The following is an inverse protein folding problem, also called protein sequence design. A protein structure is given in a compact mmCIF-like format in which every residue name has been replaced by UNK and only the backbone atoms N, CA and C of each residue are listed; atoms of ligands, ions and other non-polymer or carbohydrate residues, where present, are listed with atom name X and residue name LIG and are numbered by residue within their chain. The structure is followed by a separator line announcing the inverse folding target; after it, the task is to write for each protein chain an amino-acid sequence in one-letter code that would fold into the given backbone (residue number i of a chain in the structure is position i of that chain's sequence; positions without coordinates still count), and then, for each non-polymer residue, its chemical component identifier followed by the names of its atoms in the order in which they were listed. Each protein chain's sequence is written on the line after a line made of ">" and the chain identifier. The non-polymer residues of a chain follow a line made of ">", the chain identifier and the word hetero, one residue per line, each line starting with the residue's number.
data_IF_444093881858
#
_entry.id   IF_444093881858
#
_cell.length_a   1.000
_cell.length_b   1.000
_cell.length_c   1.000
_cell.angle_alpha   90.00
_cell.angle_beta   90.00
_cell.angle_gamma   90.00
#
_symmetry.space_group_name_H-M   'P 1'
#
loop_
_entity.id
_entity.type
_entity.pdbx_description
1 polymer ?
#
# COMPACT_ATOMS: atom_id res chain seq x y z
N UNK A 1 -16.60 -6.93 19.74
CA UNK A 1 -15.34 -6.86 20.03
C UNK A 1 -14.20 -7.74 19.01
N UNK A 2 -14.54 -8.98 18.54
CA UNK A 2 -13.82 -9.54 18.18
C UNK A 2 -13.79 -9.05 16.66
N UNK A 3 -15.03 -9.04 15.58
CA UNK A 3 -15.10 -8.27 14.63
C UNK A 3 -14.66 -6.78 14.71
N UNK A 4 -14.06 -5.96 15.56
CA UNK A 4 -13.68 -4.89 15.81
C UNK A 4 -12.10 -4.97 15.70
N UNK A 5 -11.66 -5.89 16.28
CA UNK A 5 -10.56 -5.79 16.38
C UNK A 5 -9.69 -6.65 14.86
N UNK A 6 -10.21 -7.83 14.44
CA UNK A 6 -10.26 -8.10 12.95
C UNK A 6 -10.48 -7.23 11.91
N UNK A 7 -11.14 -6.02 11.70
CA UNK A 7 -10.90 -5.35 10.65
C UNK A 7 -10.33 -4.39 10.80
N UNK A 8 -9.62 -3.89 12.30
CA UNK A 8 -8.05 -3.04 12.35
C UNK A 8 -7.23 -3.86 12.03
N UNK A 9 -7.00 -4.64 12.57
CA UNK A 9 -5.87 -6.11 12.02
C UNK A 9 -5.61 -5.71 10.28
N UNK A 10 -6.67 -5.50 9.82
CA UNK A 10 -6.93 -5.74 8.38
C UNK A 10 -6.72 -4.39 7.55
N UNK A 11 -7.13 -2.94 7.90
CA UNK A 11 -6.48 -2.24 7.83
C UNK A 11 -5.40 -1.89 8.05
N UNK A 12 -4.38 -2.14 9.02
CA UNK A 12 -3.15 -2.16 8.69
C UNK A 12 -2.45 -3.18 8.44
N UNK A 13 -2.96 -4.31 7.69
CA UNK A 13 -2.53 -4.40 6.79
C UNK A 13 -2.39 -3.95 5.25
N UNK A 14 -3.74 -3.76 4.60
CA UNK A 14 -3.85 -2.79 3.68
C UNK A 14 -3.01 -1.57 3.82
N UNK A 15 -2.31 -1.00 5.08
CA UNK A 15 -2.01 0.21 4.88
C UNK A 15 -0.18 0.08 4.59
N UNK A 16 -0.06 -1.43 5.40
CA UNK A 16 1.32 -2.07 4.83
C UNK A 16 1.64 -2.12 3.69
N UNK A 17 0.62 -2.86 2.93
CA UNK A 17 0.87 -2.76 1.58
C UNK A 17 1.10 -2.03 0.72
N UNK A 18 0.10 -0.34 1.11
CA UNK A 18 0.20 0.57 0.40
C UNK A 18 1.88 1.12 0.98
N UNK A 19 2.42 1.41 1.84
CA UNK A 19 3.74 1.61 2.13
C UNK A 19 4.60 0.72 1.47
N UNK A 20 4.38 -0.52 1.14
CA UNK A 20 5.57 -1.18 0.59
C UNK A 20 5.45 -0.66 -0.63
N UNK A 21 4.24 -0.51 -1.71
CA UNK A 21 4.41 -0.38 -2.89
C UNK A 21 4.86 0.98 -2.71
N UNK A 22 4.40 2.34 -2.12
CA UNK A 22 5.21 3.35 -2.19
C UNK A 22 6.83 3.19 -2.31
N UNK A 23 7.27 2.62 -1.13
CA UNK A 23 9.15 2.25 -1.40
C UNK A 23 9.61 1.22 -2.92
N UNK A 24 8.18 0.26 -3.22
CA UNK A 24 8.82 -0.34 -4.42
C UNK A 24 9.13 0.95 -5.99
N UNK A 25 7.77 1.84 -5.36
CA UNK A 25 7.94 3.14 -7.07
C UNK A 25 9.53 3.79 -6.46
N UNK A 26 9.73 3.75 -5.38
CA UNK A 26 10.92 4.68 -5.19
C UNK A 26 12.18 3.98 -5.82
N UNK A 27 12.34 2.41 -5.57
CA UNK A 27 13.37 1.35 -5.77
C UNK A 27 13.45 1.58 -7.26
N UNK A 28 12.27 1.58 -8.10
CA UNK A 28 11.77 1.50 -9.62
C UNK A 28 12.45 2.98 -10.07
N UNK A 29 12.31 4.07 -9.45
CA UNK A 29 12.87 5.50 -9.69
C UNK A 29 14.52 5.91 -9.79
N UNK A 30 15.28 4.80 -8.46
CA UNK A 30 16.41 4.45 -8.45
C UNK A 30 17.42 3.93 -9.36
N UNK A 31 18.62 4.53 -9.74
CA UNK A 31 19.36 3.96 -11.35
C UNK A 31 20.27 2.77 -10.08
N UNK A 32 20.18 2.99 -8.96
CA UNK A 32 20.66 1.87 -7.97
C UNK A 32 20.33 0.21 -8.42
N UNK A 33 19.12 0.72 -8.47
CA UNK A 33 18.12 -0.74 -9.13
C UNK A 33 17.62 -1.10 -10.39
N UNK A 34 18.52 -0.29 -11.43
CA UNK A 34 18.31 -0.86 -12.47
C UNK A 34 18.54 -2.17 -12.95
N UNK A 35 19.93 -3.10 -12.79
CA UNK A 35 19.66 -4.31 -12.64
C UNK A 35 18.58 -5.38 -12.67
N UNK A 36 17.64 -4.80 -11.55
CA UNK A 36 16.42 -5.49 -10.65
C UNK A 36 15.21 -4.64 -11.19
N UNK A 37 14.73 -4.06 -12.25
CA UNK A 37 14.08 -3.34 -12.35
C UNK A 37 12.67 -4.07 -13.03
N UNK A 38 13.14 -5.44 -13.74
CA UNK A 38 12.04 -6.33 -13.79
C UNK A 38 11.64 -7.09 -12.70
N UNK A 39 12.11 -7.15 -12.29
CA UNK A 39 11.89 -8.21 -10.60
C UNK A 39 11.00 -7.22 -9.67
N UNK A 40 11.58 -5.98 -9.61
CA UNK A 40 10.68 -4.32 -8.77
C UNK A 40 9.42 -4.64 -9.34
N UNK A 41 9.31 -4.42 -10.49
CA UNK A 41 8.03 -3.79 -11.51
C UNK A 41 6.70 -5.85 -11.08
N UNK A 42 7.56 -6.75 -11.13
CA UNK A 42 6.45 -8.10 -10.74
C UNK A 42 6.07 -7.85 -9.22
N UNK A 43 6.84 -7.94 -8.48
CA UNK A 43 6.73 -7.12 -6.90
C UNK A 43 5.52 -6.19 -6.62
N UNK A 44 5.81 -5.18 -7.67
CA UNK A 44 4.78 -3.82 -7.31
C UNK A 44 3.64 -4.40 -8.11
N UNK A 45 3.47 -5.51 -8.94
CA UNK A 45 2.35 -5.61 -9.38
C UNK A 45 1.66 -6.55 -8.62
N UNK A 46 2.53 -7.48 -7.99
CA UNK A 46 1.75 -8.25 -7.38
C UNK A 46 1.44 -8.18 -5.84
N UNK A 47 2.27 -7.00 -5.25
CA UNK A 47 1.82 -6.44 -4.13
C UNK A 47 0.44 -5.06 -4.51
N UNK A 48 -0.21 -4.85 -5.13
CA UNK A 48 -0.93 -4.27 -5.67
C UNK A 48 -2.29 -4.57 -6.21
N UNK A 49 -2.06 -5.96 -6.64
CA UNK A 49 -2.97 -7.18 -6.76
C UNK A 49 -3.72 -7.10 -5.25
N UNK A 50 -2.86 -7.64 -4.68
CA UNK A 50 -3.11 -8.49 -3.07
C UNK A 50 -3.96 -6.74 -2.38
N UNK A 51 -3.13 -5.75 -2.34
CA UNK A 51 -4.02 -4.94 -1.72
C UNK A 51 -5.47 -4.04 -2.32
N UNK A 52 -5.49 -4.28 -4.19
CA UNK A 52 -7.03 -4.24 -4.25
C UNK A 52 -7.63 -5.67 -4.03
N UNK A 53 -7.56 -6.55 -3.94
CA UNK A 53 -8.48 -7.87 -3.15
C UNK A 53 -8.68 -7.24 -2.14
N UNK A 54 -7.63 -7.20 -0.84
CA UNK A 54 -8.04 -6.60 0.13
C UNK A 54 -9.14 -5.33 0.57
N UNK A 55 -8.68 -4.57 -0.15
CA UNK A 55 -9.29 -3.35 -0.19
C UNK A 55 -10.80 -3.89 -0.74
N UNK A 56 -10.83 -4.32 -1.75
CA UNK A 56 -12.31 -4.80 -2.17
C UNK A 56 -12.98 -5.89 -1.61
N UNK A 57 -12.03 -6.72 -0.97
CA UNK A 57 -12.75 -7.76 -0.09
C UNK A 57 -13.66 -7.25 1.65
N UNK A 58 -12.93 -6.17 1.93
CA UNK A 58 -13.17 -5.66 3.06
C UNK A 58 -13.83 -4.17 3.73
N UNK A 59 -14.30 -3.83 2.09
CA UNK A 59 -14.49 -2.44 1.96
C UNK A 59 -14.07 -1.12 2.57
N UNK A 60 -12.71 -1.42 2.61
CA UNK A 60 -11.20 -0.50 3.30
C UNK A 60 -12.09 0.86 2.71
N UNK A 61 -12.16 1.73 3.21
CA UNK A 61 -12.14 3.22 2.81
C UNK A 61 -10.55 3.50 2.89
N UNK A 62 -10.18 3.99 1.70
CA UNK A 62 -8.24 4.24 1.36
C UNK A 62 -8.65 5.69 1.67
N UNK A 63 -8.54 6.38 2.80
CA UNK A 63 -8.17 7.74 3.18
C UNK A 63 -7.38 8.14 2.16
N UNK A 64 -7.97 8.99 1.19
CA UNK A 64 -6.82 9.67 0.13
C UNK A 64 -6.52 10.82 1.51
N UNK A 65 -5.23 10.27 2.10
CA UNK A 65 -4.51 11.46 3.14
C UNK A 65 -5.22 13.09 2.71
N UNK A 66 -6.36 13.71 3.62
CA UNK A 66 -6.40 14.90 3.85
C UNK A 66 -5.03 15.51 4.52
N UNK A 67 -5.01 16.41 3.36
CA UNK A 67 -3.90 17.41 3.31
C UNK A 67 -4.07 18.63 4.85
N UNK A 68 -3.95 17.93 5.57
CA UNK A 68 -4.81 19.47 6.52
C UNK A 68 -3.23 20.50 6.77
N UNK A 69 -3.39 20.85 5.35
CA UNK A 69 -2.92 22.64 5.59
C UNK A 69 -3.79 23.43 6.69
N UNK A 70 -3.43 23.38 8.10
CA UNK A 70 -3.46 23.71 8.74
C UNK A 70 -2.71 25.29 8.77
N UNK A 71 -3.09 26.16 8.28
CA UNK A 71 -2.86 27.68 8.38
C UNK A 71 -3.78 28.08 9.12
N UNK A 72 -3.44 29.05 10.59
CA UNK A 72 -3.49 29.93 11.28
C UNK A 72 -2.76 30.17 12.62
#
# INVERSE_FOLDING_TARGET
>A
MAETYRKTKIEHYAARLEHRKAILKEQLASEEFEDMKQFLKGQLSAVDMIHKEIIAEFEIECEKGETSHGKH
#
